data_IF_326925387103
#
_entry.id   IF_326925387103
#
_cell.length_a   1.000
_cell.length_b   1.000
_cell.length_c   1.000
_cell.angle_alpha   90.00
_cell.angle_beta   90.00
_cell.angle_gamma   90.00
#
_symmetry.space_group_name_H-M   'P 1'
#
loop_
_entity.id
_entity.type
_entity.pdbx_description
1 polymer ?
#
# COMPACT_ATOMS: atom_id res chain seq x y z
N UNK A 1 20.80 11.94 -18.07
CA UNK A 1 21.05 12.65 -17.52
C UNK A 1 21.37 14.33 -18.53
N UNK A 2 21.05 15.03 -17.81
CA UNK A 2 21.01 16.62 -18.75
C UNK A 2 22.29 17.34 -18.41
N UNK A 3 23.22 16.42 -17.64
CA UNK A 3 24.28 16.78 -17.25
C UNK A 3 25.66 17.14 -18.28
N UNK A 4 26.35 18.28 -18.38
CA UNK A 4 27.86 18.38 -19.18
C UNK A 4 28.59 17.64 -18.75
N UNK A 5 29.32 17.81 -19.58
CA UNK A 5 30.53 16.78 -19.50
C UNK A 5 31.75 16.97 -18.11
N UNK A 6 31.52 16.12 -17.37
CA UNK A 6 32.29 16.85 -15.76
C UNK A 6 31.45 17.02 -14.34
N UNK A 7 30.34 16.99 -15.37
CA UNK A 7 29.59 17.86 -13.83
C UNK A 7 28.60 16.26 -12.99
N UNK A 8 28.76 16.89 -11.97
CA UNK A 8 28.25 15.59 -11.49
C UNK A 8 26.48 15.92 -10.64
N UNK A 9 25.62 14.78 -10.13
CA UNK A 9 24.28 15.33 -9.64
C UNK A 9 23.78 14.23 -8.39
N UNK A 10 23.24 14.77 -7.48
CA UNK A 10 22.36 13.34 -6.84
C UNK A 10 21.93 12.56 -7.36
N UNK A 11 21.77 11.43 -6.83
CA UNK A 11 20.77 10.08 -7.63
C UNK A 11 19.60 9.87 -7.02
N UNK A 12 18.50 9.44 -8.27
CA UNK A 12 17.58 8.93 -7.64
C UNK A 12 17.43 7.31 -8.08
N UNK A 13 17.58 6.57 -7.55
CA UNK A 13 17.18 5.08 -7.87
C UNK A 13 15.43 4.82 -7.62
N UNK A 14 15.44 4.40 -9.24
CA UNK A 14 13.80 4.34 -9.38
C UNK A 14 13.34 3.01 -9.50
N UNK A 15 13.33 1.64 -8.49
CA UNK A 15 13.10 0.20 -9.05
C UNK A 15 11.91 0.13 -9.30
N UNK A 16 11.24 -0.70 -10.73
CA UNK A 16 9.66 -0.67 -11.15
C UNK A 16 9.20 -1.54 -9.89
N UNK A 17 7.57 -1.64 -10.14
CA UNK A 17 6.99 -2.33 -9.99
C UNK A 17 7.06 -3.91 -10.50
N UNK A 18 6.62 -5.60 -9.49
CA UNK A 18 6.25 -6.05 -10.11
C UNK A 18 5.53 -6.50 -11.47
N UNK A 19 6.87 -7.36 -12.51
CA UNK A 19 6.23 -7.44 -13.49
C UNK A 19 6.32 -6.16 -14.35
N UNK A 20 7.45 -4.89 -14.64
CA UNK A 20 7.66 -3.87 -14.94
C UNK A 20 9.15 -4.11 -15.29
N UNK A 21 9.77 -3.54 -16.31
CA UNK A 21 10.92 -3.41 -17.16
C UNK A 21 11.14 -1.67 -15.91
N UNK A 22 12.64 -1.61 -15.89
CA UNK A 22 13.36 -0.82 -15.73
C UNK A 22 12.84 0.55 -16.69
N UNK A 23 12.70 2.17 -16.18
CA UNK A 23 12.31 3.21 -17.18
C UNK A 23 13.07 3.92 -17.66
N UNK A 24 12.86 3.08 -19.12
CA UNK A 24 14.35 3.82 -19.90
C UNK A 24 14.48 5.60 -21.16
N UNK A 25 13.00 5.68 -20.51
CA UNK A 25 12.11 6.90 -21.33
C UNK A 25 12.70 8.02 -20.58
N UNK A 26 13.59 9.00 -20.33
CA UNK A 26 13.75 10.40 -19.75
C UNK A 26 12.50 11.60 -19.49
N UNK A 27 12.03 11.36 -20.94
CA UNK A 27 10.99 12.33 -20.93
C UNK A 27 9.79 12.05 -20.46
N UNK A 28 9.39 10.51 -20.32
CA UNK A 28 8.03 9.99 -19.72
C UNK A 28 7.71 10.99 -18.53
N UNK A 29 6.72 11.07 -18.08
CA UNK A 29 5.54 12.48 -17.61
C UNK A 29 4.62 11.17 -16.66
N UNK A 30 4.53 12.11 -15.52
CA UNK A 30 3.80 11.63 -14.44
C UNK A 30 2.37 11.14 -14.75
N UNK A 31 1.50 10.45 -14.76
CA UNK A 31 -0.23 10.34 -15.74
C UNK A 31 -0.56 11.03 -14.56
N UNK A 32 -2.02 10.74 -14.48
CA UNK A 32 -2.93 11.00 -13.58
C UNK A 32 -3.63 10.32 -12.75
N UNK A 33 -3.54 10.13 -11.31
CA UNK A 33 -3.78 9.21 -10.47
C UNK A 33 -2.22 8.61 -10.11
N UNK A 34 -1.18 9.17 -10.34
CA UNK A 34 0.00 8.89 -10.14
C UNK A 34 0.33 8.56 -8.54
N UNK A 35 1.45 7.83 -8.17
CA UNK A 35 1.45 7.71 -6.56
C UNK A 35 3.38 8.00 -5.97
N UNK A 36 3.59 8.32 -7.71
CA UNK A 36 5.20 8.96 -7.63
C UNK A 36 5.71 9.65 -8.42
N UNK A 37 7.03 9.72 -8.65
CA UNK A 37 7.83 10.64 -9.88
C UNK A 37 8.03 10.15 -11.02
N UNK A 38 7.83 10.47 -11.96
CA UNK A 38 8.67 10.02 -13.08
C UNK A 38 9.73 10.42 -13.73
N UNK A 39 10.52 9.86 -14.85
CA UNK A 39 11.78 10.01 -15.27
C UNK A 39 12.31 11.33 -15.65
N UNK A 40 10.98 12.30 -15.82
CA UNK A 40 11.25 13.47 -16.55
C UNK A 40 10.90 14.67 -15.53
N UNK A 41 10.35 14.16 -14.32
CA UNK A 41 10.66 14.62 -12.85
C UNK A 41 11.54 15.05 -12.19
N UNK A 42 12.55 13.58 -12.25
CA UNK A 42 13.27 13.80 -11.58
C UNK A 42 14.32 14.46 -12.12
N UNK A 43 14.41 13.83 -13.72
CA UNK A 43 15.54 14.82 -14.91
C UNK A 43 15.58 16.08 -14.37
N UNK A 44 14.14 16.96 -14.58
CA UNK A 44 13.88 18.46 -13.88
C UNK A 44 14.07 18.95 -12.73
N UNK A 45 14.13 18.24 -12.02
CA UNK A 45 14.36 18.70 -10.81
C UNK A 45 16.22 18.39 -10.53
N UNK A 46 16.75 18.19 -11.45
CA UNK A 46 18.67 18.02 -11.36
C UNK A 46 19.08 17.01 -11.35
N UNK A 47 18.15 15.63 -10.84
CA UNK A 47 18.68 14.54 -10.12
C UNK A 47 19.15 13.28 -11.89
N UNK A 48 20.36 12.55 -11.35
CA UNK A 48 20.70 11.64 -11.95
C UNK A 48 19.41 10.70 -11.92
N UNK A 49 18.72 9.91 -12.89
CA UNK A 49 17.91 8.13 -12.27
C UNK A 49 18.46 7.14 -12.72
N UNK A 50 18.86 6.26 -11.68
CA UNK A 50 19.08 4.75 -12.16
C UNK A 50 18.09 3.75 -12.45
N UNK A 51 17.52 3.49 -12.97
CA UNK A 51 16.32 2.05 -12.93
C UNK A 51 17.10 1.09 -13.56
N UNK A 52 16.32 -0.12 -13.19
CA UNK A 52 17.15 -1.58 -14.06
C UNK A 52 15.73 -2.38 -13.77
N UNK A 53 15.85 -3.44 -14.87
CA UNK A 53 15.00 -4.86 -14.19
C UNK A 53 14.93 -5.75 -13.55
N UNK A 54 14.68 -6.00 -12.39
CA UNK A 54 14.45 -6.56 -11.15
C UNK A 54 15.14 -7.95 -11.65
N UNK A 55 15.74 -8.81 -10.19
CA UNK A 55 16.23 -10.21 -10.31
C UNK A 55 15.23 -11.27 -10.73
N UNK A 56 15.71 -11.46 -11.64
CA UNK A 56 14.31 -12.96 -12.87
C UNK A 56 13.60 -12.04 -13.19
N UNK A 57 13.67 -11.19 -13.62
CA UNK A 57 12.86 -10.33 -14.76
C UNK A 57 13.65 -9.98 -15.79
N UNK A 58 12.29 -9.97 -17.21
CA UNK A 58 12.88 -9.12 -18.19
C UNK A 58 14.60 -9.66 -18.50
N UNK A 59 15.56 -8.64 -18.89
CA UNK A 59 16.92 -8.89 -19.33
C UNK A 59 17.41 -9.67 -17.67
N UNK A 60 17.45 -9.28 -16.79
CA UNK A 60 18.14 -9.35 -15.73
C UNK A 60 18.15 -11.06 -15.42
N UNK A 61 19.33 -11.65 -15.19
CA UNK A 61 19.65 -12.69 -14.55
C UNK A 61 18.80 -13.47 -13.15
N UNK A 62 19.47 -14.14 -12.58
CA UNK A 62 18.89 -14.67 -11.36
C UNK A 62 17.48 -15.38 -11.36
N UNK A 63 16.86 -15.31 -9.91
CA UNK A 63 15.82 -15.90 -9.51
C UNK A 63 14.99 -15.30 -8.66
N UNK A 64 13.91 -14.43 -8.76
CA UNK A 64 12.75 -12.99 -8.28
C UNK A 64 12.54 -13.86 -6.63
N UNK A 65 12.97 -13.29 -5.65
CA UNK A 65 12.45 -13.63 -4.49
C UNK A 65 12.18 -12.79 -3.44
N UNK A 66 11.34 -11.80 -4.43
CA UNK A 66 9.93 -10.59 -3.66
C UNK A 66 10.36 -9.69 -3.04
N UNK A 67 11.71 -9.23 -2.93
CA UNK A 67 12.48 -8.19 -2.21
C UNK A 67 12.98 -8.68 -1.34
N UNK A 68 13.29 -10.10 -1.36
CA UNK A 68 14.33 -10.33 -0.29
C UNK A 68 15.86 -9.70 0.25
N UNK A 69 15.87 -9.32 1.44
CA UNK A 69 16.90 -8.14 1.80
C UNK A 69 18.23 -8.72 0.96
N UNK A 70 18.56 -10.47 1.48
CA UNK A 70 19.59 -11.20 0.89
C UNK A 70 20.23 -11.66 -0.22
N UNK A 71 18.93 -11.43 -1.34
CA UNK A 71 18.79 -11.21 -2.90
C UNK A 71 19.02 -9.90 -3.29
N UNK A 72 17.96 -9.08 -3.71
CA UNK A 72 17.31 -8.01 -4.44
C UNK A 72 17.93 -7.08 -3.46
N UNK A 73 17.61 -7.03 -2.10
CA UNK A 73 18.38 -5.94 -1.31
C UNK A 73 19.93 -5.67 -1.45
N UNK A 74 20.70 -6.76 -1.71
CA UNK A 74 21.96 -6.89 -2.27
C UNK A 74 22.02 -6.35 -3.36
N UNK A 75 21.47 -6.73 -4.23
CA UNK A 75 21.41 -6.17 -5.80
C UNK A 75 21.78 -4.63 -5.88
N UNK A 76 20.16 -4.07 -4.90
CA UNK A 76 19.75 -2.70 -4.93
C UNK A 76 21.56 -1.93 -4.21
N UNK A 77 22.02 -2.72 -3.00
CA UNK A 77 23.29 -2.14 -2.76
C UNK A 77 24.56 -1.94 -3.66
N UNK A 78 24.54 -3.32 -4.37
CA UNK A 78 25.62 -3.43 -5.58
C UNK A 78 25.35 -2.39 -6.55
N UNK A 79 23.87 -1.98 -7.10
CA UNK A 79 24.29 -0.69 -7.71
C UNK A 79 24.01 0.45 -7.24
N UNK A 80 23.97 0.89 -5.75
CA UNK A 80 24.83 2.01 -5.39
C UNK A 80 26.35 2.00 -5.17
N UNK A 81 26.54 1.13 -5.27
CA UNK A 81 28.28 0.76 -5.57
C UNK A 81 28.75 1.23 -6.84
N UNK A 82 27.87 0.63 -7.12
CA UNK A 82 28.78 1.03 -9.21
C UNK A 82 28.04 2.40 -9.67
N UNK A 83 27.10 3.28 -8.94
CA UNK A 83 26.41 4.48 -8.83
C UNK A 83 27.59 5.38 -8.58
N UNK A 84 28.12 5.03 -7.30
CA UNK A 84 29.27 5.73 -6.86
C UNK A 84 30.86 5.79 -7.51
N UNK A 85 30.95 4.68 -8.00
CA UNK A 85 32.56 4.31 -8.85
C UNK A 85 32.11 4.49 -10.67
N UNK A 86 31.29 4.53 -11.23
CA UNK A 86 31.31 4.22 -12.81
C UNK A 86 29.91 5.10 -13.46
N UNK A 87 29.49 6.25 -12.29
CA UNK A 87 28.10 7.36 -12.77
C UNK A 87 28.75 8.53 -12.38
N UNK A 88 28.57 9.85 -13.07
CA UNK A 88 28.67 10.95 -12.78
C UNK A 88 27.87 11.45 -11.34
N UNK A 89 27.65 10.80 -10.36
CA UNK A 89 27.05 10.89 -9.10
C UNK A 89 27.75 12.26 -8.10
N UNK A 90 27.33 12.53 -7.56
CA UNK A 90 27.64 13.10 -6.67
C UNK A 90 27.76 12.15 -4.83
N UNK A 91 28.89 12.72 -4.62
CA UNK A 91 29.59 11.60 -3.64
C UNK A 91 29.36 12.70 -2.16
N UNK A 92 28.73 12.02 -1.13
CA UNK A 92 28.82 12.47 0.66
C UNK A 92 30.56 11.92 0.78
N UNK A 93 30.92 10.89 0.40
CA UNK A 93 32.53 10.33 0.68
C UNK A 93 32.02 9.17 -0.25
N UNK A 94 33.77 8.70 0.15
CA UNK A 94 34.37 7.64 -0.58
C UNK A 94 33.66 6.62 -0.65
N UNK A 95 32.80 6.30 -2.20
CA UNK A 95 32.16 4.79 -1.91
C UNK A 95 30.58 5.24 -1.59
N UNK A 96 30.48 5.90 -1.41
CA UNK A 96 29.16 6.77 -0.51
C UNK A 96 28.73 8.13 -1.37
N UNK A 97 27.56 7.52 -2.53
CA UNK A 97 26.95 8.60 -3.47
C UNK A 97 25.80 9.38 -2.85
N UNK A 98 25.60 10.39 -2.99
CA UNK A 98 24.68 11.11 -2.68
C UNK A 98 23.33 10.65 -3.25
N UNK A 99 22.52 9.76 -2.36
CA UNK A 99 21.49 8.58 -3.37
C UNK A 99 20.08 8.73 -2.70
N UNK A 100 18.84 8.53 -2.98
CA UNK A 100 17.49 8.54 -2.45
C UNK A 100 16.83 7.48 -3.36
N UNK A 101 16.06 6.65 -3.12
CA UNK A 101 15.18 5.69 -3.43
C UNK A 101 13.65 6.24 -3.27
N UNK A 102 12.94 6.23 -5.23
CA UNK A 102 11.56 6.69 -4.90
C UNK A 102 10.93 5.37 -6.20
N UNK A 103 9.96 4.83 -5.92
CA UNK A 103 9.40 3.85 -6.34
C UNK A 103 7.79 3.37 -5.82
N UNK A 104 7.05 2.82 -6.36
CA UNK A 104 5.64 2.22 -6.14
C UNK A 104 5.73 0.40 -5.80
N UNK A 105 4.89 -0.17 -5.38
CA UNK A 105 4.69 -1.54 -5.18
C UNK A 105 6.18 -2.11 -4.76
N UNK A 106 6.27 -2.98 -5.79
CA UNK A 106 7.35 -3.65 -6.07
C UNK A 106 8.70 -2.78 -5.65
N UNK A 107 9.12 -1.86 -6.43
CA UNK A 107 9.83 -0.32 -6.10
C UNK A 107 9.49 0.03 -4.47
N UNK A 108 8.76 0.10 -4.18
CA UNK A 108 7.94 0.54 -2.69
C UNK A 108 8.66 0.01 -1.81
N UNK A 109 8.78 -1.58 -1.72
CA UNK A 109 8.70 -2.58 -1.00
C UNK A 109 10.77 -2.75 -0.54
N UNK A 110 11.44 -2.78 -2.14
CA UNK A 110 12.91 -2.98 -1.89
C UNK A 110 13.21 -1.58 -1.17
N UNK A 111 13.07 -0.26 -0.91
CA UNK A 111 13.51 0.68 -0.42
C UNK A 111 13.63 0.02 1.01
N UNK A 112 12.95 -0.35 1.73
CA UNK A 112 12.58 -0.64 3.15
C UNK A 112 13.23 -2.34 3.53
N UNK A 113 13.44 -3.16 2.51
CA UNK A 113 14.07 -4.29 2.49
C UNK A 113 15.92 -4.15 2.03
N UNK A 114 15.90 -3.18 1.57
CA UNK A 114 17.20 -2.56 1.34
C UNK A 114 18.03 -1.56 2.81
N UNK A 115 18.80 -2.78 3.49
CA UNK A 115 19.10 -1.92 4.51
C UNK A 115 20.44 -1.52 4.01
N UNK A 116 20.69 -0.42 3.93
CA UNK A 116 22.01 0.06 3.19
C UNK A 116 22.11 1.59 3.78
N UNK A 117 23.33 1.68 4.44
CA UNK A 117 23.29 3.45 5.32
C UNK A 117 24.19 4.55 4.08
N UNK A 118 24.34 3.89 2.99
CA UNK A 118 24.33 5.36 2.24
C UNK A 118 22.78 6.06 1.47
N UNK A 119 21.72 4.87 1.69
CA UNK A 119 20.62 5.64 1.18
C UNK A 119 20.40 7.07 2.07
N UNK A 120 19.94 8.44 1.32
CA UNK A 120 20.04 9.28 2.24
C UNK A 120 18.56 9.56 2.63
N UNK A 121 17.63 8.91 1.67
CA UNK A 121 16.49 9.35 1.76
C UNK A 121 15.51 8.03 0.95
N UNK A 122 14.09 7.99 1.46
CA UNK A 122 13.32 7.15 1.21
C UNK A 122 12.13 7.68 0.70
N UNK A 123 10.98 7.38 -0.13
CA UNK A 123 9.77 7.43 -0.62
C UNK A 123 9.10 5.98 -1.30
N UNK A 124 8.73 5.21 0.04
CA UNK A 124 7.89 4.06 -0.83
C UNK A 124 6.68 4.48 -1.24
N UNK A 125 6.37 3.97 -1.91
CA UNK A 125 4.96 4.15 -2.10
C UNK A 125 3.86 3.05 -2.40
N UNK A 126 2.67 2.78 -2.15
CA UNK A 126 1.93 1.84 -2.12
C UNK A 126 2.39 0.58 -2.07
N UNK A 127 3.18 0.27 -0.45
CA UNK A 127 4.00 -0.68 -0.19
C UNK A 127 3.54 -1.59 0.70
N UNK A 128 4.30 -2.45 1.37
CA UNK A 128 3.59 -3.04 2.57
C UNK A 128 4.58 -3.38 3.75
N UNK A 129 4.06 -3.64 4.58
CA UNK A 129 4.68 -4.51 5.82
C UNK A 129 4.79 -5.54 5.78
N UNK A 130 3.95 -6.17 5.67
CA UNK A 130 4.02 -8.04 5.75
C UNK A 130 3.22 -8.09 4.33
N UNK A 131 3.80 -9.40 3.52
CA UNK A 131 3.70 -10.12 2.74
C UNK A 131 2.77 -10.95 2.97
N UNK A 132 2.68 -11.26 3.98
CA UNK A 132 1.68 -12.67 4.79
C UNK A 132 0.02 -11.99 5.20
N UNK A 133 0.24 -10.33 5.53
CA UNK A 133 -0.96 -10.27 5.97
C UNK A 133 -1.61 -9.32 4.98
N UNK A 134 -0.60 -9.04 3.74
CA UNK A 134 -1.48 -8.24 2.88
C UNK A 134 -2.01 -9.24 1.54
N UNK A 135 -1.14 -10.33 1.57
CA UNK A 135 -1.89 -11.59 0.44
C UNK A 135 -2.77 -12.39 1.30
N UNK A 136 -2.38 -12.81 3.28
CA UNK A 136 -3.40 -14.26 3.43
C UNK A 136 -3.99 -13.32 4.62
N UNK A 137 -4.46 -11.94 4.62
CA UNK A 137 -5.28 -11.63 6.04
C UNK A 137 -5.69 -12.56 6.53
N UNK A 138 -5.83 -12.54 8.19
CA UNK A 138 -6.43 -13.98 9.19
C UNK A 138 -6.49 -15.36 8.16
N UNK A 139 -5.76 -15.43 6.93
CA UNK A 139 -5.50 -16.75 6.73
C UNK A 139 -6.51 -16.85 5.45
N UNK A 140 -6.87 -15.82 4.90
CA UNK A 140 -7.98 -15.37 3.71
C UNK A 140 -6.77 -14.99 2.99
N UNK A 141 -7.01 -16.07 1.79
CA UNK A 141 -6.35 -15.73 0.51
C UNK A 141 -6.65 -14.98 -0.52
N UNK A 142 -5.97 -13.61 -0.77
CA UNK A 142 -6.51 -12.51 -1.72
C UNK A 142 -6.22 -13.43 -3.15
N UNK A 143 -7.33 -14.47 -3.64
CA UNK A 143 -7.02 -14.72 -4.40
C UNK A 143 -7.29 -13.95 -5.94
N UNK A 144 -7.74 -13.08 -5.95
CA UNK A 144 -8.19 -11.95 -7.27
C UNK A 144 -6.86 -11.15 -7.41
N UNK A 145 -6.21 -10.34 -6.40
CA UNK A 145 -4.47 -10.05 -6.70
C UNK A 145 -3.88 -11.26 -6.47
N UNK A 146 -3.47 -12.25 -6.36
CA UNK A 146 -2.58 -13.23 -6.32
C UNK A 146 -2.48 -13.61 -7.97
N UNK A 147 -4.33 -13.84 -8.92
CA UNK A 147 -4.49 -14.10 -10.16
C UNK A 147 -3.32 -12.58 -10.63
N UNK A 148 -3.79 -11.67 -10.75
CA UNK A 148 -3.05 -10.45 -11.23
C UNK A 148 -1.56 -10.49 -10.84
N UNK A 149 -0.85 -10.64 -10.05
CA UNK A 149 0.25 -10.76 -9.77
C UNK A 149 0.82 -11.81 -10.55
N UNK A 150 0.49 -12.95 -10.82
CA UNK A 150 1.14 -14.13 -11.34
C UNK A 150 1.25 -13.89 -12.83
N UNK A 151 -0.25 -13.15 -13.38
CA UNK A 151 0.03 -12.63 -14.33
C UNK A 151 0.83 -11.95 -15.32
N UNK A 152 1.28 -10.77 -14.03
CA UNK A 152 2.05 -9.53 -14.25
C UNK A 152 3.49 -10.52 -14.37
N UNK A 153 4.24 -11.61 -13.32
CA UNK A 153 5.13 -12.30 -13.49
C UNK A 153 5.24 -12.46 -14.85
N UNK A 154 4.43 -13.91 -15.15
CA UNK A 154 4.10 -14.57 -16.61
C UNK A 154 4.24 -13.29 -17.68
N UNK A 155 4.03 -12.09 -18.27
CA UNK A 155 4.28 -11.07 -18.88
C UNK A 155 5.53 -10.43 -18.49
N UNK A 156 6.60 -10.39 -17.45
CA UNK A 156 7.37 -9.76 -17.26
C UNK A 156 8.76 -11.09 -17.96
N UNK A 157 8.20 -12.05 -18.14
CA UNK A 157 9.02 -13.45 -18.14
C UNK A 157 9.66 -13.73 -17.30
N UNK A 158 9.31 -13.72 -15.87
CA UNK A 158 9.86 -13.88 -14.56
C UNK A 158 10.44 -15.05 -14.09
N UNK A 159 11.64 -15.20 -13.45
CA UNK A 159 11.88 -16.50 -13.08
C UNK A 159 11.99 -16.45 -11.47
N UNK A 160 11.00 -17.34 -10.69
CA UNK A 160 10.37 -16.72 -9.43
C UNK A 160 10.82 -18.03 -8.62
N UNK A 161 10.99 -18.00 -7.29
CA UNK A 161 11.31 -18.75 -6.48
C UNK A 161 9.90 -19.89 -6.66
N UNK A 162 10.20 -20.92 -6.68
CA UNK A 162 9.18 -22.26 -6.54
C UNK A 162 8.02 -22.44 -5.76
N UNK A 163 8.89 -21.95 -4.36
CA UNK A 163 7.77 -21.65 -3.06
C UNK A 163 6.76 -20.57 -3.29
N UNK A 164 7.16 -19.49 -4.22
CA UNK A 164 5.95 -19.05 -4.49
C UNK A 164 5.17 -19.55 -5.61
N UNK A 165 5.02 -20.17 -6.24
CA UNK A 165 4.37 -21.00 -6.90
C UNK A 165 3.63 -21.86 -6.44
N UNK A 166 3.93 -22.34 -5.44
CA UNK A 166 3.46 -23.47 -4.52
C UNK A 166 2.84 -22.34 -3.80
N UNK A 167 2.80 -21.63 -3.08
CA UNK A 167 1.74 -20.32 -2.38
C UNK A 167 0.42 -20.21 -3.42
N UNK A 168 0.87 -19.78 -4.46
CA UNK A 168 -0.31 -19.57 -5.29
C UNK A 168 -0.75 -20.48 -5.80
N UNK A 169 -0.45 -22.00 -5.41
CA UNK A 169 -1.30 -22.76 -6.24
C UNK A 169 -2.12 -23.33 -5.21
N UNK A 170 -1.60 -23.09 -3.91
CA UNK A 170 -2.20 -23.88 -2.46
C UNK A 170 -3.14 -22.62 -1.93
N UNK A 171 -2.89 -21.52 -2.20
CA UNK A 171 -3.75 -20.16 -2.10
C UNK A 171 -5.07 -20.48 -3.02
N UNK A 172 -4.94 -20.48 -3.90
CA UNK A 172 -6.08 -20.62 -5.35
C UNK A 172 -7.10 -21.54 -4.88
N UNK A 173 -6.20 -22.86 -4.82
CA UNK A 173 -6.97 -23.66 -5.16
C UNK A 173 -7.68 -24.57 -3.51
N UNK A 174 -6.83 -23.85 -2.41
CA UNK A 174 -7.28 -24.41 -1.48
C UNK A 174 -7.51 -23.07 -0.12
N UNK A 175 -7.39 -21.97 -0.40
CA UNK A 175 -7.37 -21.21 0.36
C UNK A 175 -6.54 -21.32 1.55
N UNK A 176 -5.29 -21.33 1.57
CA UNK A 176 -4.16 -21.71 2.67
C UNK A 176 -2.55 -21.65 1.69
N UNK A 177 -2.07 -21.32 3.04
CA UNK A 177 -0.32 -21.33 2.31
C UNK A 177 0.58 -22.21 3.08
N UNK A 178 1.29 -22.71 2.76
CA UNK A 178 2.28 -23.60 3.57
C UNK A 178 2.90 -22.81 4.21
N UNK A 179 3.53 -23.56 5.25
CA UNK A 179 4.30 -22.59 6.52
C UNK A 179 5.99 -22.44 5.62
N UNK A 180 6.22 -23.14 4.27
CA UNK A 180 7.44 -22.98 3.53
C UNK A 180 6.96 -21.76 2.88
N UNK A 181 5.96 -21.50 2.22
CA UNK A 181 5.46 -20.72 1.15
C UNK A 181 5.38 -19.39 2.68
N UNK A 182 4.36 -19.18 3.32
CA UNK A 182 4.49 -17.78 4.61
C UNK A 182 5.84 -17.90 5.03
N UNK A 183 6.94 -18.50 5.22
CA UNK A 183 8.63 -18.17 5.58
C UNK A 183 9.12 -17.06 4.40
N UNK A 184 8.85 -17.61 2.67
CA UNK A 184 9.09 -16.48 1.83
C UNK A 184 8.52 -15.41 2.14
N UNK A 185 7.53 -15.42 1.93
CA UNK A 185 6.31 -13.97 2.27
C UNK A 185 6.82 -13.53 3.72
N UNK A 186 7.49 -13.68 4.36
CA UNK A 186 8.21 -13.23 5.80
C UNK A 186 9.50 -12.53 5.70
N UNK A 187 10.25 -13.77 4.97
CA UNK A 187 11.35 -13.01 4.91
C UNK A 187 11.87 -12.07 3.74
N UNK A 188 10.36 -11.69 2.79
CA UNK A 188 10.62 -10.47 1.57
C UNK A 188 9.75 -9.18 2.34
N UNK A 189 9.26 -9.49 3.54
CA UNK A 189 8.85 -8.16 4.13
C UNK A 189 10.00 -7.23 5.02
N UNK A 190 9.87 -5.51 5.06
CA UNK A 190 10.27 -5.19 5.53
C UNK A 190 10.54 -5.36 7.41
N UNK A 191 9.16 -5.45 7.94
CA UNK A 191 8.57 -5.78 8.81
C UNK A 191 10.34 -6.05 10.49
N UNK A 192 10.82 -6.94 9.80
CA UNK A 192 11.82 -7.24 11.16
C UNK A 192 13.18 -6.11 10.81
N UNK A 193 13.31 -5.35 9.57
CA UNK A 193 14.10 -4.84 9.45
C UNK A 193 13.65 -2.92 9.59
N UNK A 194 12.61 -2.38 9.69
CA UNK A 194 12.56 -1.27 9.95
C UNK A 194 13.22 -0.46 10.77
N UNK A 195 13.27 -1.53 11.65
CA UNK A 195 14.14 -0.66 12.83
C UNK A 195 15.50 -0.57 12.75
N UNK A 196 16.10 -1.11 11.51
CA UNK A 196 17.20 -0.57 10.89
C UNK A 196 16.80 0.46 9.83
N UNK A 197 15.95 0.94 9.45
CA UNK A 197 15.77 1.91 8.78
C UNK A 197 16.42 3.57 8.95
N UNK A 198 17.46 4.03 8.76
CA UNK A 198 17.93 5.05 9.07
C UNK A 198 17.61 6.49 7.96
N UNK A 199 17.37 6.00 6.94
CA UNK A 199 16.89 7.07 5.94
C UNK A 199 15.77 7.68 6.44
N UNK A 200 15.15 9.37 6.46
CA UNK A 200 14.53 9.55 6.22
C UNK A 200 13.76 8.84 5.31
N UNK A 201 11.92 9.20 5.55
CA UNK A 201 11.48 8.19 5.03
C UNK A 201 10.04 8.90 4.87
N UNK A 202 9.63 9.14 3.67
CA UNK A 202 7.65 9.65 3.55
C UNK A 202 6.96 8.54 2.70
N UNK A 203 6.00 8.16 3.37
CA UNK A 203 5.08 7.25 2.66
C UNK A 203 4.54 7.89 1.56
N UNK A 204 4.07 7.02 0.66
CA UNK A 204 2.53 7.57 -0.20
C UNK A 204 1.83 6.29 -0.40
N UNK A 205 0.66 6.19 0.67
CA UNK A 205 -0.18 5.43 1.03
C UNK A 205 -1.63 5.29 -0.05
N UNK A 206 -2.03 4.10 -0.96
CA UNK A 206 -3.46 4.91 -1.98
C UNK A 206 -4.80 4.26 -0.76
N UNK A 207 -5.78 5.15 -0.47
CA UNK A 207 -7.07 5.10 0.08
C UNK A 207 -8.27 4.18 -0.19
N UNK A 208 -7.83 3.41 -1.50
CA UNK A 208 -8.72 2.33 -1.69
C UNK A 208 -7.62 1.49 -2.61
N UNK A 209 -6.20 1.12 -2.01
CA UNK A 209 -5.77 -0.09 -2.33
C UNK A 209 -5.91 -1.60 -1.31
N UNK A 210 -6.45 -2.27 -2.02
CA UNK A 210 -7.39 -3.34 -1.94
C UNK A 210 -5.99 -4.76 -2.01
N UNK A 211 -4.57 -4.33 -2.45
CA UNK A 211 -3.71 -4.97 -2.25
C UNK A 211 -3.21 -4.91 -1.12
N UNK A 212 -2.54 -3.65 -0.70
CA UNK A 212 -1.69 -2.98 0.34
C UNK A 212 -2.13 -1.60 0.75
N UNK A 213 -3.72 -2.35 1.74
CA UNK A 213 -4.48 -1.19 2.36
C UNK A 213 -3.64 0.08 3.27
N UNK A 214 -3.68 0.60 3.29
CA UNK A 214 -3.64 1.20 4.64
C UNK A 214 -2.59 1.31 5.68
N UNK A 215 -3.39 0.45 6.25
CA UNK A 215 -2.24 -0.09 7.18
C UNK A 215 -1.17 -0.77 7.00
N UNK A 216 -0.37 -1.05 6.33
CA UNK A 216 0.65 -1.60 5.48
C UNK A 216 1.74 -0.30 5.75
N UNK A 217 1.18 0.82 5.62
CA UNK A 217 2.25 2.39 5.49
C UNK A 217 1.93 2.71 6.95
N UNK A 218 0.85 2.55 7.90
CA UNK A 218 0.55 2.79 9.22
C UNK A 218 1.73 2.14 9.91
N UNK A 219 1.47 0.54 9.99
CA UNK A 219 2.73 -0.37 10.66
C UNK A 219 4.37 0.07 9.75
N UNK A 220 4.59 0.36 9.12
CA UNK A 220 5.96 0.63 8.51
C UNK A 220 6.46 1.64 9.24
N UNK A 221 5.54 3.17 9.15
CA UNK A 221 5.67 4.44 9.75
C UNK A 221 5.98 4.16 11.25
N UNK A 222 5.19 3.77 11.91
CA UNK A 222 4.83 3.23 13.31
C UNK A 222 6.33 2.55 14.01
N UNK A 223 6.73 1.89 12.96
CA UNK A 223 8.08 0.92 13.03
C UNK A 223 9.33 1.84 13.26
N UNK A 224 9.43 2.64 11.81
CA UNK A 224 10.47 3.34 11.71
C UNK A 224 10.24 4.55 12.86
N UNK A 225 9.13 5.32 13.48
CA UNK A 225 9.15 6.11 14.43
C UNK A 225 9.83 6.19 15.62
N UNK A 226 9.46 4.51 15.77
CA UNK A 226 9.98 3.56 17.19
C UNK A 226 11.68 3.31 16.94
N UNK A 227 12.29 3.43 16.06
CA UNK A 227 13.56 3.11 15.80
C UNK A 227 14.86 3.85 16.56
N UNK A 228 15.90 3.73 17.16
CA UNK A 228 16.87 4.32 17.87
C UNK A 228 17.33 5.69 17.04
N UNK A 229 17.18 5.98 16.12
CA UNK A 229 17.90 6.57 15.13
C UNK A 229 17.33 8.08 15.40
N UNK A 230 15.87 7.89 15.30
CA UNK A 230 15.61 9.08 15.53
C UNK A 230 14.47 9.57 14.06
N UNK A 231 14.85 8.67 13.17
CA UNK A 231 14.39 8.93 11.45
C UNK A 231 13.40 10.36 11.45
N UNK A 232 13.36 10.86 10.61
CA UNK A 232 12.13 11.45 10.56
C UNK A 232 10.93 10.63 9.15
N UNK A 233 9.96 10.96 9.46
CA UNK A 233 8.85 9.93 8.92
C UNK A 233 7.65 11.32 8.49
N UNK A 234 7.12 10.97 7.51
CA UNK A 234 5.93 11.78 7.00
C UNK A 234 5.03 10.89 6.17
N UNK A 235 3.36 11.38 5.82
CA UNK A 235 2.80 10.32 5.19
C UNK A 235 1.85 11.09 4.55
N UNK A 236 1.43 10.68 3.57
CA UNK A 236 0.69 11.02 2.60
C UNK A 236 -0.39 9.95 1.72
N UNK A 237 -1.66 9.91 2.35
CA UNK A 237 -2.59 8.87 1.71
C UNK A 237 -3.52 9.63 1.16
N UNK A 238 -3.95 9.08 -0.84
CA UNK A 238 -4.06 9.54 -1.92
C UNK A 238 -5.14 8.36 -2.55
N UNK A 239 -6.23 9.52 -3.12
CA UNK A 239 -6.95 8.68 -3.69
C UNK A 239 -6.93 8.06 -4.75
N UNK A 240 -6.60 6.45 -4.68
CA UNK A 240 -5.55 5.75 -5.67
C UNK A 240 -5.33 4.36 -4.57
N UNK A 241 -4.29 4.00 -5.44
CA UNK A 241 -3.42 2.72 -4.96
C UNK A 241 -3.20 1.47 -6.11
N UNK A 242 -3.22 0.73 -6.19
CA UNK A 242 -3.39 -0.51 -7.29
C UNK A 242 -4.10 -0.68 -7.90
N UNK A 243 -5.72 -0.39 -7.50
CA UNK A 243 -6.95 0.16 -7.82
C UNK A 243 -7.18 1.77 -8.03
N UNK A 244 -7.77 1.89 -8.91
CA UNK A 244 -8.57 3.47 -9.31
C UNK A 244 -9.35 3.56 -8.48
N UNK A 245 -9.08 5.21 -8.32
CA UNK A 245 -10.77 6.52 -7.63
C UNK A 245 -11.33 6.18 -8.53
N UNK A 246 -12.95 5.72 -8.07
CA UNK A 246 -13.92 6.07 -9.01
C UNK A 246 -14.47 7.31 -8.68
N UNK A 247 -14.21 7.77 -7.33
CA UNK A 247 -13.93 9.42 -7.12
C UNK A 247 -13.59 10.37 -7.78
N UNK A 248 -14.13 11.67 -7.98
CA UNK A 248 -13.46 12.82 -7.88
C UNK A 248 -12.07 12.97 -7.40
N UNK A 249 -11.10 12.71 -8.29
CA UNK A 249 -9.61 13.01 -8.20
C UNK A 249 -9.27 14.76 -7.67
N UNK A 250 -8.85 14.98 -6.75
CA UNK A 250 -8.25 16.64 -6.71
C UNK A 250 -7.71 16.47 -7.82
N UNK A 251 -7.75 17.51 -8.41
CA UNK A 251 -6.52 18.05 -9.56
C UNK A 251 -4.74 18.01 -9.13
N UNK A 252 -4.67 18.40 -7.97
CA UNK A 252 -3.58 19.15 -7.29
C UNK A 252 -3.03 17.65 -6.50
N UNK A 253 -3.34 16.20 -6.48
CA UNK A 253 -3.48 15.67 -5.89
C UNK A 253 -1.84 14.75 -6.56
N UNK A 254 -1.89 14.99 -7.57
CA UNK A 254 -0.41 14.01 -8.30
C UNK A 254 0.52 14.99 -8.20
N UNK A 255 0.45 16.29 -8.34
CA UNK A 255 1.37 17.31 -8.83
C UNK A 255 2.24 17.88 -7.68
N UNK A 256 0.88 17.25 -5.96
CA UNK A 256 1.53 17.51 -5.02
C UNK A 256 2.20 16.53 -4.39
N UNK A 257 2.07 15.20 -4.74
CA UNK A 257 3.31 13.96 -4.35
C UNK A 257 3.88 13.75 -5.04
N UNK A 258 4.31 14.76 -6.23
CA UNK A 258 5.56 15.24 -7.34
C UNK A 258 6.01 15.90 -6.53
N UNK A 259 5.49 17.12 -6.45
CA UNK A 259 6.37 17.85 -5.29
C UNK A 259 7.11 17.81 -4.01
N UNK A 260 6.19 17.08 -3.09
CA UNK A 260 6.48 16.86 -1.94
C UNK A 260 7.94 15.81 -2.10
N UNK A 261 7.67 14.37 -2.99
CA UNK A 261 9.04 13.88 -3.45
C UNK A 261 10.41 14.56 -3.92
N UNK A 262 9.94 15.69 -4.73
CA UNK A 262 11.49 16.37 -5.00
C UNK A 262 12.05 17.29 -4.04
N UNK A 263 10.82 17.59 -3.00
CA UNK A 263 11.20 18.77 -1.77
C UNK A 263 11.83 17.72 -1.36
N UNK A 264 11.26 16.07 -0.52
CA UNK A 264 12.09 15.25 0.40
C UNK A 264 13.24 15.05 -0.39
N UNK A 265 13.67 14.48 -1.54
CA UNK A 265 14.73 14.33 -1.92
C UNK A 265 16.13 15.93 -2.01
N UNK A 266 15.65 16.71 -2.09
CA UNK A 266 16.42 18.43 -2.16
C UNK A 266 16.98 18.07 -0.45
N UNK A 267 16.16 17.97 0.37
CA UNK A 267 16.36 18.07 1.70
C UNK A 267 17.42 16.95 2.31
N UNK A 268 17.23 15.77 1.82
CA UNK A 268 18.04 15.02 2.47
C UNK A 268 18.81 14.52 1.73
N UNK A 269 18.68 14.28 0.50
CA UNK A 269 19.85 13.99 -0.69
C UNK A 269 20.40 14.89 -1.50
N UNK A 270 20.14 15.91 -2.22
CA UNK A 270 20.73 16.68 -2.48
C UNK A 270 21.23 18.28 -1.61
N UNK A 271 20.57 18.26 -0.05
CA UNK A 271 20.95 19.21 0.73
C UNK A 271 20.73 20.52 0.61
N UNK A 272 20.32 20.71 -0.72
CA UNK A 272 19.92 22.39 -1.23
C UNK A 272 18.76 23.16 -0.52
N UNK A 273 18.67 22.89 0.70
CA UNK A 273 18.13 23.79 1.91
C UNK A 273 17.32 22.56 2.60
N UNK A 274 16.07 23.56 2.96
CA UNK A 274 14.82 22.20 3.94
C UNK A 274 13.84 22.81 3.32
N UNK A 275 13.14 22.31 2.21
CA UNK A 275 12.06 22.24 1.58
C UNK A 275 11.15 21.14 1.90
N UNK A 276 11.46 20.09 2.62
CA UNK A 276 10.55 19.28 3.61
C UNK A 276 9.72 19.78 4.68
N UNK A 277 10.24 20.64 4.97
CA UNK A 277 9.98 21.43 6.58
C UNK A 277 8.81 22.10 6.28
N UNK A 278 8.08 22.07 5.34
CA UNK A 278 6.78 22.91 4.62
C UNK A 278 5.54 21.30 4.31
N UNK A 279 6.57 20.54 3.82
CA UNK A 279 5.85 19.33 3.87
C UNK A 279 5.12 18.93 5.38
N UNK A 280 3.23 18.84 5.40
CA UNK A 280 2.70 18.10 6.64
C UNK A 280 3.19 17.06 6.90
N UNK A 281 3.07 16.89 8.03
CA UNK A 281 3.79 15.80 9.13
C UNK A 281 2.64 14.29 8.59
N UNK A 282 1.35 14.86 8.48
CA UNK A 282 0.40 13.44 7.48
C UNK A 282 -0.58 14.52 6.83
N UNK A 283 -0.65 14.06 5.81
CA UNK A 283 -1.40 14.69 4.83
C UNK A 283 -2.57 13.69 4.21
N UNK A 284 -3.68 14.04 3.52
CA UNK A 284 -4.90 13.30 3.39
C UNK A 284 -5.58 13.42 2.29
N UNK A 285 -5.94 12.98 1.47
CA UNK A 285 -7.27 13.33 0.60
C UNK A 285 -8.61 12.17 0.83
N UNK A 286 -9.52 12.88 1.06
CA UNK A 286 -10.55 12.07 1.82
C UNK A 286 -11.41 11.82 0.19
N UNK A 287 -12.39 10.64 0.22
CA UNK A 287 -13.20 10.04 -0.95
C UNK A 287 -13.99 11.05 -1.63
N UNK A 288 -13.95 12.56 -1.35
CA UNK A 288 -14.43 13.46 -2.21
C UNK A 288 -13.43 14.41 -2.86
N UNK A 289 -12.10 13.69 -2.64
CA UNK A 289 -10.92 14.58 -3.10
C UNK A 289 -11.24 16.13 -2.20
N UNK A 290 -11.12 16.45 -1.58
CA UNK A 290 -10.68 17.41 0.19
C UNK A 290 -9.23 17.01 0.12
N UNK A 291 -8.73 18.01 0.35
CA UNK A 291 -7.37 18.01 1.08
C UNK A 291 -7.49 18.39 2.64
N UNK A 292 -6.83 17.28 3.27
CA UNK A 292 -6.45 17.36 4.57
C UNK A 292 -5.23 17.50 5.45
N UNK A 293 -4.75 18.09 6.30
CA UNK A 293 -3.26 17.90 7.30
C UNK A 293 -3.44 17.38 8.66
N UNK A 294 -2.31 17.08 9.04
CA UNK A 294 -2.04 16.94 10.64
C UNK A 294 -0.89 16.89 10.98
N UNK A 295 -0.27 17.22 12.15
CA UNK A 295 1.01 17.46 12.78
C UNK A 295 1.17 16.60 13.29
N UNK A 296 0.19 15.70 13.11
CA UNK A 296 0.37 14.50 13.91
C UNK A 296 -0.30 13.00 12.89
N UNK A 297 1.01 11.63 12.98
CA UNK A 297 0.56 10.62 12.21
C UNK A 297 -0.85 9.94 12.76
N UNK A 298 -1.57 8.92 12.04
CA UNK A 298 -2.77 8.87 12.43
C UNK A 298 -2.90 7.55 13.69
N UNK A 299 -1.72 7.45 14.01
CA UNK A 299 -1.94 6.06 14.59
C UNK A 299 -1.38 6.79 16.32
N UNK A 300 -0.47 8.55 15.88
CA UNK A 300 -0.28 9.25 17.33
C UNK A 300 -1.32 9.57 18.14
N UNK A 301 -0.88 9.39 19.60
CA UNK A 301 -1.22 9.79 20.54
C UNK A 301 -1.71 11.31 20.81
N UNK A 302 -3.15 11.79 20.42
CA UNK A 302 -3.76 13.02 19.92
C UNK A 302 -3.86 13.42 18.31
N UNK A 303 -3.86 12.01 17.82
CA UNK A 303 -4.25 12.45 16.38
C UNK A 303 -6.24 12.56 16.34
N UNK A 304 -6.52 11.01 17.03
CA UNK A 304 -7.74 11.31 17.40
C UNK A 304 -8.35 11.42 18.79
N UNK A 305 -8.81 12.88 18.84
CA UNK A 305 -9.37 13.33 20.17
C UNK A 305 -10.68 13.76 20.03
N UNK A 306 -11.35 13.17 19.01
CA UNK A 306 -12.90 13.29 18.96
C UNK A 306 -13.47 12.18 19.42
N UNK A 307 -14.70 12.47 19.97
CA UNK A 307 -15.86 11.62 20.27
C UNK A 307 -15.99 10.36 19.31
N UNK A 308 -15.44 8.75 19.50
CA UNK A 308 -15.78 8.03 18.32
C UNK A 308 -17.34 7.28 18.06
N UNK A 309 -17.50 7.35 17.19
CA UNK A 309 -18.50 7.54 16.45
C UNK A 309 -18.80 5.56 16.52
N UNK A 310 -20.01 5.72 17.32
CA UNK A 310 -20.51 4.22 17.54
C UNK A 310 -21.44 3.42 17.21
N UNK A 311 -21.53 2.37 16.78
CA UNK A 311 -23.15 1.94 16.15
C UNK A 311 -23.23 0.29 17.13
N UNK A 312 -24.56 0.48 17.07
CA UNK A 312 -24.46 -1.38 18.02
C UNK A 312 -25.94 -2.01 17.08
N UNK A 313 -25.38 -3.44 17.18
CA UNK A 313 -26.63 -4.03 15.99
C UNK A 313 -27.06 -5.22 17.02
N UNK A 314 -28.22 -5.43 16.97
CA UNK A 314 -29.43 -6.60 17.38
C UNK A 314 -29.07 -8.17 17.46
N UNK A 315 -27.72 -7.99 16.05
CA UNK A 315 -27.24 -9.62 15.34
C UNK A 315 -28.32 -9.74 14.71
N UNK A 316 -28.46 -11.48 14.51
CA UNK A 316 -29.26 -12.36 13.97
C UNK A 316 -28.64 -13.06 13.33
N UNK A 317 -28.82 -13.82 11.98
CA UNK A 317 -28.35 -15.83 11.32
C UNK A 317 -27.35 -15.02 9.84
N UNK A 318 -26.11 -15.56 10.19
CA UNK A 318 -25.91 -15.18 8.92
C UNK A 318 -25.16 -16.61 8.30
N UNK A 319 -25.62 -16.99 6.97
CA UNK A 319 -25.31 -18.11 6.30
C UNK A 319 -23.64 -18.28 5.74
N UNK A 320 -23.39 -18.95 6.06
CA UNK A 320 -22.07 -18.96 5.36
C UNK A 320 -21.74 -19.87 3.97
N UNK A 321 -22.33 -19.15 2.73
CA UNK A 321 -22.41 -20.14 1.69
C UNK A 321 -20.99 -19.83 0.65
N UNK A 322 -20.06 -20.70 0.48
CA UNK A 322 -19.34 -19.75 -1.02
C UNK A 322 -20.22 -19.13 -2.10
N UNK A 323 -19.67 -18.46 -2.67
CA UNK A 323 -19.98 -17.85 -3.84
C UNK A 323 -21.28 -17.06 -4.12
N UNK A 324 -22.37 -17.72 -3.29
CA UNK A 324 -23.39 -17.43 -2.94
C UNK A 324 -24.36 -15.90 -2.09
N UNK A 325 -22.89 -15.90 -0.62
CA UNK A 325 -23.58 -14.97 -0.08
C UNK A 325 -22.79 -13.45 0.28
N UNK A 326 -22.19 -12.87 -0.95
CA UNK A 326 -20.91 -12.43 -0.65
C UNK A 326 -21.53 -11.09 -0.82
N UNK A 327 -20.69 -9.44 -0.59
CA UNK A 327 -20.60 -8.10 -1.05
C UNK A 327 -19.62 -8.41 -2.24
N UNK A 328 -19.74 -7.91 -3.29
CA UNK A 328 -18.85 -7.89 -4.55
C UNK A 328 -19.41 -6.54 -5.53
N UNK A 329 -18.41 -6.58 -6.60
CA UNK A 329 -18.96 -5.70 -8.06
C UNK A 329 -20.47 -5.72 -8.16
N UNK A 330 -20.76 -4.65 -8.08
CA UNK A 330 -22.61 -4.39 -7.94
C UNK A 330 -22.50 -5.45 -10.02
N UNK A 331 -23.85 -5.74 -10.03
CA UNK A 331 -23.67 -6.22 -11.44
C UNK A 331 -24.40 -4.73 -12.12
N UNK A 332 -23.73 -4.45 -13.71
CA UNK A 332 -23.89 -3.39 -13.76
C UNK A 332 -23.16 -1.49 -13.57
N UNK A 333 -22.39 -1.72 -12.53
CA UNK A 333 -21.81 -0.50 -12.47
C UNK A 333 -21.40 0.20 -13.42
N UNK A 334 -21.26 0.91 -13.84
CA UNK A 334 -19.84 1.44 -14.79
C UNK A 334 -19.10 1.98 -14.49
N UNK A 335 -17.60 1.39 -15.08
CA UNK A 335 -16.60 1.61 -14.50
C UNK A 335 -15.69 2.74 -16.05
N UNK A 336 -15.24 3.84 -15.11
CA UNK A 336 -14.61 4.77 -16.34
C UNK A 336 -13.34 4.11 -17.26
N UNK A 337 -13.35 4.65 -18.68
CA UNK A 337 -12.90 3.58 -19.72
C UNK A 337 -11.80 2.94 -19.94
N UNK A 338 -11.31 2.24 -20.01
CA UNK A 338 -10.17 1.40 -19.50
C UNK A 338 -9.80 1.27 -18.50
N UNK A 339 -10.83 1.32 -17.13
CA UNK A 339 -10.39 0.07 -16.01
C UNK A 339 -11.35 -1.09 -16.11
N UNK A 340 -10.40 -2.08 -15.81
CA UNK A 340 -11.20 -3.42 -15.37
C UNK A 340 -11.58 -3.79 -14.62
N UNK A 341 -12.97 -3.81 -14.35
CA UNK A 341 -13.81 -4.17 -13.25
C UNK A 341 -13.43 -4.92 -12.06
N UNK A 342 -12.13 -5.60 -12.16
CA UNK A 342 -11.90 -6.70 -11.02
C UNK A 342 -10.36 -7.27 -11.66
N UNK A 343 -9.47 -7.04 -10.52
CA UNK A 343 -9.26 -6.18 -9.45
C UNK A 343 -9.43 -5.08 -8.91
N UNK A 344 -8.91 -4.37 -10.18
CA UNK A 344 -8.36 -2.98 -10.05
C UNK A 344 -9.42 -1.79 -9.60
N UNK A 345 -10.97 -2.16 -9.88
CA UNK A 345 -12.00 -0.94 -9.54
C UNK A 345 -11.97 -1.41 -8.21
N UNK A 346 -13.16 -0.31 -7.55
CA UNK A 346 -13.73 0.23 -6.42
C UNK A 346 -14.64 -1.47 -5.95
N UNK A 347 -14.63 -1.81 -5.27
CA UNK A 347 -15.68 -3.00 -4.70
C UNK A 347 -16.95 -2.00 -4.12
N UNK A 348 -18.13 -2.22 -4.94
CA UNK A 348 -19.67 -1.76 -4.87
C UNK A 348 -19.88 -2.91 -3.65
N UNK A 349 -20.82 -2.59 -2.74
CA UNK A 349 -22.03 -3.36 -1.77
C UNK A 349 -23.08 -2.81 -1.85
N UNK A 350 -24.42 -3.49 -1.67
CA UNK A 350 -25.51 -2.85 -1.13
C UNK A 350 -26.23 -3.83 -0.09
N UNK A 351 -26.98 -3.24 1.04
CA UNK A 351 -27.91 -3.64 1.82
C UNK A 351 -28.12 -5.08 1.47
N UNK A 352 -27.32 -6.41 1.84
CA UNK A 352 -27.63 -7.78 1.23
C UNK A 352 -28.20 -8.43 1.84
N UNK A 353 -29.20 -8.95 1.77
CA UNK A 353 -30.80 -9.56 2.52
C UNK A 353 -29.59 -11.31 2.82
N UNK A 354 -28.76 -11.56 2.86
CA UNK A 354 -27.80 -12.40 3.86
C UNK A 354 -26.50 -11.91 3.99
N UNK A 355 -26.72 -10.90 4.94
CA UNK A 355 -25.52 -9.92 5.54
C UNK A 355 -26.26 -9.54 7.11
N UNK A 356 -25.37 -9.02 8.28
CA UNK A 356 -26.07 -8.65 9.14
C UNK A 356 -25.50 -6.80 8.83
N UNK A 357 -26.65 -6.40 8.94
CA UNK A 357 -26.39 -4.49 8.72
C UNK A 357 -26.87 -4.33 9.96
N UNK A 358 -25.84 -3.17 10.35
CA UNK A 358 -25.72 -2.34 11.59
C UNK A 358 -25.76 -0.84 10.99
N UNK A 359 -26.39 -0.18 11.12
CA UNK A 359 -26.41 1.83 10.46
C UNK A 359 -25.67 2.02 11.57
N UNK A 360 -24.49 3.22 10.82
CA UNK A 360 -23.59 3.60 11.99
C UNK A 360 -24.18 5.24 10.99
N UNK A 361 -24.63 6.49 11.98
CA UNK A 361 -24.98 7.62 12.42
C UNK A 361 -24.14 8.55 12.69
N UNK A 362 -22.38 8.74 11.71
CA UNK A 362 -22.23 9.68 12.07
C UNK A 362 -22.94 11.30 12.01
N UNK A 363 -22.04 11.67 12.54
CA UNK A 363 -22.28 13.74 12.20
C UNK A 363 -22.00 14.62 10.76
N UNK A 364 -22.92 14.74 10.35
CA UNK A 364 -21.64 15.64 9.24
C UNK A 364 -20.54 16.81 9.72
N UNK A 365 -19.51 16.53 8.63
CA UNK A 365 -18.61 17.01 8.98
C UNK A 365 -17.40 16.50 9.82
N UNK A 366 -17.83 15.45 10.26
CA UNK A 366 -17.13 14.04 10.98
C UNK A 366 -16.07 13.43 10.20
N UNK A 367 -15.09 13.46 9.96
CA UNK A 367 -13.62 13.27 9.55
C UNK A 367 -13.57 11.43 10.17
N UNK A 368 -13.84 10.24 9.89
CA UNK A 368 -13.29 9.09 9.91
C UNK A 368 -11.87 8.52 9.69
N UNK A 369 -11.06 8.75 9.97
CA UNK A 369 -9.14 8.36 9.89
C UNK A 369 -8.88 7.20 10.48
N UNK A 370 -8.24 6.05 10.11
CA UNK A 370 -7.91 5.36 10.44
C UNK A 370 -8.81 3.82 10.86
N UNK A 371 -8.80 3.15 11.36
CA UNK A 371 -8.93 1.87 11.66
C UNK A 371 -10.27 1.23 12.54
N UNK A 372 -11.68 0.83 12.11
CA UNK A 372 -12.46 1.10 12.94
C UNK A 372 -12.43 -0.31 13.66
N UNK A 373 -12.95 -0.33 14.71
CA UNK A 373 -12.70 -1.51 16.27
C UNK A 373 -13.86 -2.05 15.99
N UNK A 374 -14.21 -3.73 15.19
CA UNK A 374 -15.32 -4.10 15.47
C UNK A 374 -15.31 -5.42 16.52
N UNK A 375 -16.00 -6.01 17.35
CA UNK A 375 -16.43 -6.41 18.24
C UNK A 375 -17.75 -6.68 18.42
N UNK A 376 -18.36 -8.59 17.96
CA UNK A 376 -19.21 -9.36 18.79
C UNK A 376 -19.07 -10.68 18.78
N UNK A 377 -20.05 -11.12 19.85
CA UNK A 377 -20.08 -12.04 20.29
C UNK A 377 -21.29 -13.28 19.26
N UNK A 378 -20.80 -14.34 19.21
CA UNK A 378 -21.27 -15.54 18.10
C UNK A 378 -21.35 -17.07 18.66
N UNK A 379 -22.18 -17.52 17.91
CA UNK A 379 -22.22 -18.83 17.92
C UNK A 379 -22.32 -19.65 16.38
N UNK A 380 -22.18 -20.38 16.15
CA UNK A 380 -22.42 -21.06 14.59
C UNK A 380 -21.49 -22.43 14.86
N UNK A 381 -22.03 -23.45 13.66
CA UNK A 381 -21.83 -24.47 13.43
C UNK A 381 -20.97 -25.07 11.77
N UNK A 382 -19.95 -25.25 11.27
CA UNK A 382 -19.39 -25.48 9.79
C UNK A 382 -17.97 -25.25 10.21
N UNK A 383 -17.22 -25.07 8.73
CA UNK A 383 -16.31 -25.18 8.12
C UNK A 383 -15.44 -24.01 7.86
N UNK A 384 -16.39 -22.91 7.53
CA UNK A 384 -15.96 -21.26 7.39
C UNK A 384 -15.07 -20.95 8.63
N UNK A 385 -13.82 -20.57 8.01
CA UNK A 385 -13.09 -19.85 8.99
C UNK A 385 -12.92 -18.43 9.42
N UNK A 386 -13.93 -17.96 8.45
CA UNK A 386 -13.73 -15.74 8.51
C UNK A 386 -15.22 -15.81 8.22
N UNK A 387 -15.82 -14.66 9.02
CA UNK A 387 -16.90 -13.85 7.65
C UNK A 387 -15.71 -12.36 7.33
N UNK A 388 -16.78 -11.65 6.69
CA UNK A 388 -15.79 -10.39 6.01
C UNK A 388 -16.92 -8.96 6.58
N UNK A 389 -16.23 -8.19 7.51
CA UNK A 389 -16.52 -6.69 7.54
C UNK A 389 -16.75 -6.00 6.90
N UNK A 390 -17.38 -5.05 5.97
CA UNK A 390 -17.35 -4.02 5.26
C UNK A 390 -17.99 -2.68 5.69
N UNK A 391 -17.63 -1.37 5.27
CA UNK A 391 -18.29 -0.12 5.61
C UNK A 391 -18.57 0.29 4.26
N UNK A 392 -19.89 0.36 4.14
CA UNK A 392 -20.51 0.57 2.70
C UNK A 392 -21.24 2.32 3.08
N UNK A 393 -20.60 2.90 2.21
CA UNK A 393 -21.42 4.47 2.01
C UNK A 393 -22.44 4.07 1.07
N UNK A 394 -23.32 4.05 1.54
CA UNK A 394 -25.27 4.19 1.00
C UNK A 394 -25.03 4.82 -0.02
N UNK A 395 -24.91 6.42 0.16
CA UNK A 395 -25.11 7.28 -1.04
C UNK A 395 -24.78 6.50 -2.34
N UNK A 396 -23.36 5.84 -2.32
CA UNK A 396 -22.74 5.31 -3.20
C UNK A 396 -22.70 3.90 -3.80
N UNK A 397 -23.07 3.32 -2.43
CA UNK A 397 -23.34 1.67 -2.81
C UNK A 397 -22.01 1.18 -2.95
N UNK A 398 -20.57 2.07 -2.48
CA UNK A 398 -19.22 1.67 -2.42
C UNK A 398 -18.91 1.39 -0.89
N UNK A 399 -18.04 0.24 -1.04
CA UNK A 399 -17.31 0.00 0.35
C UNK A 399 -16.07 1.02 0.79
N UNK A 400 -15.94 1.43 1.40
CA UNK A 400 -15.27 2.94 2.30
C UNK A 400 -13.58 1.88 2.12
N UNK A 401 -12.48 2.54 1.76
CA UNK A 401 -11.41 2.16 1.70
C UNK A 401 -11.55 0.82 0.69
N UNK A 402 -12.19 0.30 -0.16
CA UNK A 402 -11.87 -0.69 -0.92
C UNK A 402 -11.91 -1.59 -0.30
N UNK A 403 -11.94 -2.12 0.74
CA UNK A 403 -11.76 -3.14 1.60
C UNK A 403 -12.74 -3.76 2.42
N UNK A 404 -12.64 -5.36 2.28
CA UNK A 404 -13.53 -6.10 3.11
C UNK A 404 -12.44 -6.55 4.39
N UNK A 405 -12.16 -6.69 5.38
CA UNK A 405 -11.90 -6.86 6.32
C UNK A 405 -11.99 -8.59 6.75
N UNK A 406 -11.09 -9.37 6.67
CA UNK A 406 -11.61 -10.81 7.22
C UNK A 406 -11.69 -11.02 8.86
N UNK A 407 -12.92 -11.45 9.14
CA UNK A 407 -12.49 -11.75 10.46
C UNK A 407 -12.82 -13.02 11.18
N UNK A 408 -11.68 -13.35 11.82
CA UNK A 408 -11.69 -14.76 11.84
C UNK A 408 -13.26 -15.80 12.88
N UNK A 409 -13.27 -16.63 12.72
CA UNK A 409 -14.51 -17.40 13.44
C UNK A 409 -13.90 -18.86 13.74
N UNK A 410 -14.30 -19.50 14.70
CA UNK A 410 -14.58 -20.84 15.18
C UNK A 410 -16.29 -21.29 15.28
N UNK A 411 -16.42 -22.21 14.42
CA UNK A 411 -17.61 -22.67 13.96
C UNK A 411 -18.22 -24.38 14.61
N UNK A 412 -17.73 -24.08 16.06
CA UNK A 412 -17.77 -25.43 16.80
C UNK A 412 -18.91 -25.65 17.37
N UNK A 413 -19.94 -24.81 17.65
CA UNK A 413 -21.15 -24.87 17.92
C UNK A 413 -21.17 -24.07 19.28
N UNK A 414 -20.25 -23.49 20.30
CA UNK A 414 -19.79 -22.83 20.83
C UNK A 414 -20.19 -21.28 21.13
N UNK A 415 -20.49 -20.98 21.49
CA UNK A 415 -20.37 -19.21 21.57
C UNK A 415 -18.31 -18.77 22.11
N UNK A 416 -18.61 -17.61 20.88
CA UNK A 416 -17.55 -16.86 20.97
C UNK A 416 -17.18 -15.26 20.88
N UNK A 417 -15.97 -14.52 21.55
CA UNK A 417 -16.17 -13.77 21.05
C UNK A 417 -14.86 -12.92 20.22
N UNK A 418 -15.16 -11.91 19.12
CA UNK A 418 -13.97 -11.63 18.65
C UNK A 418 -14.06 -10.25 18.19
N UNK A 419 -12.88 -9.77 18.62
CA UNK A 419 -12.43 -8.57 18.43
C UNK A 419 -11.34 -8.06 17.31
N UNK A 420 -11.72 -7.17 16.53
CA UNK A 420 -10.58 -6.66 15.54
C UNK A 420 -10.50 -5.39 15.00
N UNK A 421 -9.30 -4.98 14.87
CA UNK A 421 -9.50 -3.58 13.91
C UNK A 421 -9.40 -3.69 12.32
N UNK A 422 -10.44 -3.31 12.02
CA UNK A 422 -10.99 -3.40 10.73
C UNK A 422 -9.55 -2.28 9.66
N UNK A 423 -9.55 -2.47 8.25
CA UNK A 423 -8.75 -1.81 7.27
C UNK A 423 -8.81 -0.33 7.54
N UNK A 424 -7.31 0.26 7.88
CA UNK A 424 -7.70 2.05 7.89
C UNK A 424 -8.44 2.59 6.63
N UNK A 425 -9.32 3.66 6.90
CA UNK A 425 -10.17 4.48 6.05
C UNK A 425 -10.23 5.91 5.87
N UNK A 426 -10.02 6.94 5.00
CA UNK A 426 -10.14 8.00 5.42
C UNK A 426 -11.31 8.15 4.26
N UNK A 427 -12.13 8.67 5.55
CA UNK A 427 -13.86 9.19 4.90
C UNK A 427 -14.40 10.53 5.85
N UNK A 428 -14.72 11.74 5.02
CA UNK A 428 -15.36 12.82 5.49
C UNK A 428 -16.86 12.38 4.87
N UNK A 429 -17.66 12.99 6.58
CA UNK A 429 -19.00 12.91 6.63
C UNK A 429 -19.56 14.29 5.79
N UNK A 430 -20.25 13.86 4.66
CA UNK A 430 -21.36 14.68 3.76
C UNK A 430 -22.87 15.18 4.37
N UNK A 431 -23.45 16.20 3.65
CA UNK A 431 -24.95 16.56 3.66
C UNK A 431 -25.78 15.04 3.01
N UNK A 432 -26.41 13.70 3.59
CA UNK A 432 -27.29 13.34 3.19
C UNK A 432 -26.20 11.77 3.04
N UNK A 433 -25.36 12.05 3.55
CA UNK A 433 -24.26 10.66 3.63
C UNK A 433 -25.03 9.68 4.96
N UNK A 434 -24.68 8.30 4.26
CA UNK A 434 -25.08 7.36 5.47
C UNK A 434 -24.31 6.26 4.99
N UNK A 435 -23.44 5.82 6.00
CA UNK A 435 -22.82 4.30 6.97
C UNK A 435 -23.57 3.29 7.25
N UNK A 436 -23.51 1.58 6.38
CA UNK A 436 -23.70 0.66 7.18
C UNK A 436 -22.82 -0.12 6.78
N UNK A 437 -22.13 -0.71 8.47
CA UNK A 437 -21.60 -1.69 9.09
C UNK A 437 -21.89 -2.85 8.16
N UNK A 438 -21.67 -3.53 7.37
CA UNK A 438 -21.93 -4.56 6.46
C UNK A 438 -21.27 -5.96 6.91
N UNK A 439 -21.85 -6.94 7.65
CA UNK A 439 -21.09 -8.23 8.00
C UNK A 439 -21.56 -9.66 6.98
N UNK A 440 -20.65 -10.60 5.90
CA UNK A 440 -21.63 -11.14 4.86
C UNK A 440 -20.41 -12.45 5.55
N UNK A 441 -21.49 -13.72 5.05
CA UNK A 441 -20.27 -14.81 4.99
C UNK A 441 -19.03 -14.78 3.95
N UNK A 442 -18.99 -14.21 2.47
CA UNK A 442 -18.13 -13.86 2.04
C UNK A 442 -17.87 -12.79 1.00
N UNK A 443 -16.63 -12.82 0.63
CA UNK A 443 -16.58 -11.52 0.14
C UNK A 443 -15.23 -11.65 -1.27
#
# INVERSE_FOLDING_TARGET
TGLAAGEEAPTALNPPGLGQAGRTNPYEKTGAQSYGVSPADVRDAGYNLITWDPRGEFASGGVLQLDNPFFEGRDTSAIISWAASDTPAELNGMDDPKVGMVGGSYGGGIQMTTVDPRIDAIVPSIAWNSLNEALSPSDVFKSAWATVLALALVGGGARINTQIYEGMATGLLFNWLSQTSEAVLSSSGPTALLSKVEAPTMFVQGTVDALFPLNQAVANAEAILANPFGTPVKMTWFCGGHGYCLDPVNPLQTSRIVSNTIAWLDTYVAGTGDPAEDIPVFQWYDQKGVYHTSDLLPFQTGFNQATPVTATGTGGTLGIIPFIAGSGPLQGAQYPSGVTSWPMAQTFATEAGNALNVAVTPTVGDQIVGAPALSFTYNGVGTGKAVFAELVDNATGRVVGNNSTPVPVTLDGREHTVSVSMQDIAYTVGAGDSLTLQIVGYS
#
